data_IF_365528096430
#
_entry.id   IF_365528096430
#
_cell.length_a   1.000
_cell.length_b   1.000
_cell.length_c   1.000
_cell.angle_alpha   90.00
_cell.angle_beta   90.00
_cell.angle_gamma   90.00
#
_symmetry.space_group_name_H-M   'P 1'
#
loop_
_entity.id
_entity.type
_entity.pdbx_description
1 polymer ?
#
# COMPACT_ATOMS: atom_id res chain seq x y z
N UNK A 1 7.41 -19.16 -15.13
CA UNK A 1 6.91 -17.82 -15.06
C UNK A 1 8.37 -17.00 -14.43
N UNK A 2 8.45 -16.15 -15.07
CA UNK A 2 9.58 -15.12 -14.01
C UNK A 2 8.97 -14.70 -12.57
N UNK A 3 9.84 -14.73 -11.49
CA UNK A 3 9.73 -14.16 -10.67
C UNK A 3 9.51 -12.85 -10.42
N UNK A 4 8.57 -12.00 -9.82
CA UNK A 4 8.57 -10.91 -9.77
C UNK A 4 10.06 -10.05 -8.81
N UNK A 5 10.57 -9.31 -9.21
CA UNK A 5 11.60 -9.14 -8.25
C UNK A 5 11.15 -7.22 -7.56
N UNK A 6 11.16 -7.38 -6.44
CA UNK A 6 11.05 -6.20 -5.24
C UNK A 6 12.05 -4.54 -5.88
N UNK A 7 12.03 -4.06 -5.81
CA UNK A 7 12.72 -2.45 -6.10
C UNK A 7 12.01 -1.26 -6.22
N UNK A 8 12.94 -0.52 -5.68
CA UNK A 8 12.35 0.96 -5.46
C UNK A 8 11.81 1.66 -6.67
N UNK A 9 10.75 2.11 -6.82
CA UNK A 9 10.03 2.95 -7.89
C UNK A 9 10.68 4.06 -8.62
N UNK A 10 10.90 4.12 -9.94
CA UNK A 10 10.82 4.97 -10.99
C UNK A 10 9.99 5.90 -11.28
N UNK A 11 10.61 7.03 -11.59
CA UNK A 11 9.80 7.96 -12.37
C UNK A 11 8.52 7.39 -13.92
N UNK A 12 10.12 6.06 -14.36
CA UNK A 12 9.77 5.55 -15.36
C UNK A 12 8.76 4.14 -15.26
N UNK A 13 8.51 4.45 -14.26
CA UNK A 13 7.39 3.22 -13.56
C UNK A 13 5.61 4.06 -13.46
N UNK A 14 5.50 5.12 -13.73
CA UNK A 14 4.37 5.79 -13.22
C UNK A 14 3.29 5.30 -14.43
N UNK A 15 3.21 4.72 -15.60
CA UNK A 15 2.29 4.03 -16.09
C UNK A 15 1.88 2.78 -15.66
N UNK A 16 2.95 2.08 -15.29
CA UNK A 16 2.72 0.33 -15.07
C UNK A 16 2.24 0.62 -13.87
N UNK A 17 2.53 1.67 -12.50
CA UNK A 17 2.16 1.73 -11.58
C UNK A 17 0.56 1.94 -11.28
N UNK A 18 0.31 3.01 -12.50
CA UNK A 18 -1.15 3.10 -12.45
C UNK A 18 -2.20 2.26 -12.79
N UNK A 19 -1.25 1.32 -14.22
CA UNK A 19 -2.20 0.69 -14.44
C UNK A 19 -2.37 -0.76 -13.07
N UNK A 20 -1.66 -1.28 -12.73
CA UNK A 20 -1.74 -2.31 -11.30
C UNK A 20 -2.54 -1.74 -10.61
N UNK A 21 -2.46 -0.09 -9.95
CA UNK A 21 -3.87 0.43 -8.89
C UNK A 21 -4.98 0.41 -9.99
N UNK A 22 -4.98 0.78 -11.08
CA UNK A 22 -6.17 0.70 -11.74
C UNK A 22 -6.97 -0.19 -11.77
N UNK A 23 -6.16 -1.68 -12.07
CA UNK A 23 -6.86 -2.91 -12.17
C UNK A 23 -7.31 -4.02 -10.82
N UNK A 24 -6.86 -2.93 -9.68
CA UNK A 24 -7.21 -3.41 -8.40
C UNK A 24 -8.31 -2.62 -7.87
N UNK A 25 -8.31 -1.15 -7.90
CA UNK A 25 -9.56 -0.09 -8.04
C UNK A 25 -10.71 -0.74 -8.72
N UNK A 26 -10.32 -1.48 -9.84
CA UNK A 26 -11.50 -2.29 -10.88
C UNK A 26 -12.49 -3.49 -9.84
N UNK A 27 -11.63 -4.04 -9.32
CA UNK A 27 -12.30 -5.14 -8.55
C UNK A 27 -13.55 -4.75 -7.07
N UNK A 28 -12.91 -3.01 -7.23
CA UNK A 28 -13.89 -2.51 -6.31
C UNK A 28 -13.78 -2.97 -4.77
N UNK A 29 -13.05 -3.65 -4.16
CA UNK A 29 -13.24 -3.91 -3.01
C UNK A 29 -12.15 -4.21 -2.13
N UNK A 30 -10.94 -4.04 -2.38
CA UNK A 30 -9.75 -3.65 -1.20
C UNK A 30 -9.52 -2.22 -1.17
N UNK A 31 -9.44 -1.43 -2.21
CA UNK A 31 -9.27 0.20 -2.20
C UNK A 31 -10.52 1.27 -1.94
N UNK A 32 -9.82 2.29 -1.14
CA UNK A 32 -10.72 3.54 -0.86
C UNK A 32 -11.53 3.80 -2.34
N UNK A 33 -10.83 4.10 -3.07
CA UNK A 33 -11.01 4.70 -4.11
C UNK A 33 -11.99 3.86 -5.27
N UNK A 34 -12.99 4.02 -5.98
CA UNK A 34 -14.00 3.45 -6.29
C UNK A 34 -13.64 3.91 -8.21
N UNK A 35 -12.95 4.73 -8.48
CA UNK A 35 -12.09 5.23 -9.74
C UNK A 35 -11.06 5.46 -9.84
N UNK A 36 -10.26 5.21 -11.34
CA UNK A 36 -8.65 5.12 -11.47
C UNK A 36 -8.39 6.66 -11.34
N UNK A 37 -7.38 6.22 -10.72
CA UNK A 37 -6.47 8.19 -10.62
C UNK A 37 -5.97 8.71 -12.46
N UNK A 38 -6.04 9.66 -12.53
CA UNK A 38 -5.70 10.19 -13.58
C UNK A 38 -3.84 9.94 -13.85
N UNK A 39 -3.81 10.19 -15.09
CA UNK A 39 -1.67 9.89 -15.04
C UNK A 39 -0.99 11.30 -14.03
N UNK A 40 -1.95 12.21 -14.55
CA UNK A 40 -1.27 13.43 -13.79
C UNK A 40 -1.15 13.37 -12.03
N UNK A 41 -2.15 13.13 -11.74
CA UNK A 41 -2.03 12.51 -10.38
C UNK A 41 -1.09 11.65 -10.00
N UNK A 42 -1.01 10.35 -10.51
CA UNK A 42 -0.62 9.11 -10.24
C UNK A 42 0.84 9.88 -9.86
N UNK A 43 1.35 10.65 -10.99
CA UNK A 43 2.66 11.37 -11.34
C UNK A 43 3.13 12.05 -10.90
N UNK A 44 2.16 12.89 -10.02
CA UNK A 44 2.25 13.83 -9.05
C UNK A 44 2.78 12.92 -7.89
N UNK A 45 2.05 11.83 -7.33
CA UNK A 45 2.46 10.86 -6.32
C UNK A 45 3.48 10.64 -6.11
N UNK A 46 3.98 10.21 -7.44
CA UNK A 46 5.40 9.12 -7.27
C UNK A 46 6.53 10.21 -7.50
N UNK A 47 6.22 11.65 -7.92
CA UNK A 47 7.37 12.64 -8.16
C UNK A 47 7.42 13.18 -6.33
N UNK A 48 6.36 13.49 -5.71
CA UNK A 48 6.21 13.35 -4.10
C UNK A 48 7.03 12.86 -3.66
N UNK A 49 6.71 11.65 -3.25
CA UNK A 49 7.31 10.62 -2.94
C UNK A 49 8.85 10.60 -2.94
N UNK A 50 9.29 10.26 -3.91
CA UNK A 50 10.63 10.34 -4.45
C UNK A 50 11.07 11.80 -3.85
N UNK A 51 11.18 12.91 -4.19
CA UNK A 51 11.47 14.43 -3.56
C UNK A 51 11.54 14.28 -2.08
N UNK A 52 10.72 13.74 -1.26
CA UNK A 52 10.50 13.98 0.32
C UNK A 52 11.01 12.51 0.86
N UNK A 53 11.60 11.50 0.12
CA UNK A 53 12.08 10.32 0.25
C UNK A 53 10.88 9.50 1.03
N UNK A 54 9.68 9.37 1.12
CA UNK A 54 8.95 8.26 1.03
C UNK A 54 9.44 7.09 0.32
N UNK A 55 9.50 5.73 1.54
CA UNK A 55 9.55 4.43 0.45
C UNK A 55 8.68 4.19 -0.41
N UNK A 56 8.95 3.55 -1.66
CA UNK A 56 8.26 3.37 -2.31
C UNK A 56 8.55 2.34 -3.01
N UNK A 57 7.90 0.85 -3.36
CA UNK A 57 8.39 -0.29 -3.67
C UNK A 57 7.51 -0.82 -4.69
N UNK A 58 8.23 -1.43 -6.04
CA UNK A 58 7.24 -2.25 -6.65
C UNK A 58 7.96 -3.53 -6.77
N UNK A 59 6.50 -4.39 -7.53
CA UNK A 59 6.92 -5.81 -7.56
C UNK A 59 6.98 -5.52 -9.12
N UNK A 60 8.23 -6.09 -9.74
CA UNK A 60 8.47 -5.71 -11.63
C UNK A 60 8.58 -7.13 -11.79
N UNK A 61 7.54 -7.51 -12.76
CA UNK A 61 7.41 -8.74 -13.70
C UNK A 61 7.79 -8.80 -14.81
N UNK A 62 9.34 -8.27 -15.11
CA UNK A 62 10.05 -8.57 -16.64
C UNK A 62 9.28 -7.26 -17.37
N UNK A 63 9.29 -6.27 -16.65
CA UNK A 63 8.86 -4.85 -17.35
C UNK A 63 6.80 -4.40 -16.83
N UNK A 64 6.67 -5.33 -16.38
CA UNK A 64 5.09 -5.24 -16.19
C UNK A 64 5.33 -4.98 -14.32
N UNK A 65 4.63 -3.66 -13.65
CA UNK A 65 4.04 -3.73 -12.51
C UNK A 65 3.18 -3.91 -11.97
N UNK A 66 3.65 -5.36 -11.13
CA UNK A 66 2.33 -6.43 -10.84
C UNK A 66 2.16 -6.29 -9.14
N UNK A 67 2.37 -5.30 -8.53
CA UNK A 67 2.34 -4.78 -6.88
C UNK A 67 3.43 -3.44 -6.83
N UNK A 68 2.84 -2.96 -5.32
CA UNK A 68 3.38 -1.70 -4.85
C UNK A 68 2.97 -1.78 -3.53
N UNK A 69 4.00 -1.24 -2.86
CA UNK A 69 3.77 -0.96 -1.11
C UNK A 69 4.98 0.59 -1.09
N UNK A 70 3.46 1.23 -0.13
CA UNK A 70 4.20 2.89 0.15
C UNK A 70 4.15 3.00 1.63
N UNK A 71 5.17 4.15 1.85
CA UNK A 71 4.90 4.42 3.34
C UNK A 71 5.33 6.07 2.73
N UNK A 72 3.62 6.79 3.13
CA UNK A 72 3.81 8.25 2.88
C UNK A 72 3.88 8.71 4.86
N UNK A 73 4.90 9.44 5.26
CA UNK A 73 4.82 10.65 5.88
C UNK A 73 3.53 11.56 6.26
N UNK A 74 3.05 11.46 7.56
CA UNK A 74 2.39 12.81 7.80
C UNK A 74 2.61 13.96 7.82
N UNK A 75 1.63 15.11 7.30
CA UNK A 75 2.67 16.41 7.34
C UNK A 75 2.30 16.96 8.77
N UNK A 76 1.38 16.65 9.29
CA UNK A 76 1.34 17.37 10.51
C UNK A 76 2.33 17.10 11.44
N UNK A 77 2.81 18.20 11.76
CA UNK A 77 4.21 17.81 13.09
C UNK A 77 4.50 16.96 13.91
N UNK A 78 2.99 17.00 14.52
CA UNK A 78 2.67 16.17 16.09
C UNK A 78 2.72 14.66 15.50
N UNK A 79 2.68 14.08 14.16
CA UNK A 79 2.11 13.10 13.60
C UNK A 79 3.52 12.59 12.56
N UNK A 80 4.17 13.44 12.46
CA UNK A 80 5.53 13.15 11.22
C UNK A 80 6.45 11.98 11.51
N UNK A 81 6.32 11.78 13.16
CA UNK A 81 6.94 10.31 12.96
C UNK A 81 6.12 9.41 12.61
N UNK A 82 4.68 9.38 12.40
CA UNK A 82 3.87 8.64 11.76
C UNK A 82 3.82 8.53 10.08
N UNK A 83 4.19 7.22 9.45
CA UNK A 83 3.70 6.94 8.30
C UNK A 83 2.46 5.80 7.85
N UNK A 84 2.00 6.02 6.73
CA UNK A 84 0.57 5.72 6.11
C UNK A 84 0.81 4.36 4.98
N UNK A 85 0.53 3.60 5.30
CA UNK A 85 0.76 2.45 4.28
C UNK A 85 -0.24 2.40 3.46
N UNK A 86 0.49 2.51 2.18
CA UNK A 86 -0.86 1.46 1.18
C UNK A 86 0.13 0.50 0.40
N UNK A 87 -0.72 -0.68 0.10
CA UNK A 87 -0.27 -1.66 -0.89
C UNK A 87 -1.51 -2.39 -1.58
N UNK A 88 -0.87 -3.25 -2.71
CA UNK A 88 -1.78 -4.16 -3.84
C UNK A 88 -0.76 -4.31 -4.38
N UNK A 89 -1.55 -5.63 -4.47
CA UNK A 89 -1.19 -7.18 -5.76
C UNK A 89 -1.88 -7.32 -6.63
N UNK A 90 -1.91 -7.37 -8.03
CA UNK A 90 -3.01 -7.48 -9.03
C UNK A 90 -3.49 -8.90 -8.93
N UNK A 91 -4.76 -9.14 -9.35
CA UNK A 91 -5.28 -10.49 -8.84
C UNK A 91 -4.31 -11.51 -9.56
N UNK A 92 -4.09 -11.64 -10.67
CA UNK A 92 -3.07 -12.84 -11.47
C UNK A 92 -1.09 -13.26 -10.63
N UNK A 93 -1.37 -12.27 -9.79
CA UNK A 93 -0.23 -12.19 -8.84
C UNK A 93 0.02 -12.18 -7.46
N UNK A 94 -1.64 -12.80 -7.07
CA UNK A 94 -1.91 -13.21 -5.64
C UNK A 94 -1.54 -14.32 -5.18
N UNK A 95 -1.16 -14.39 -4.11
CA UNK A 95 -0.68 -16.17 -3.40
C UNK A 95 0.38 -16.82 -3.87
N UNK A 96 1.73 -15.49 -4.55
CA UNK A 96 2.89 -16.07 -4.11
C UNK A 96 3.92 -15.38 -3.42
N UNK A 97 3.43 -14.77 -2.41
CA UNK A 97 4.46 -13.89 -1.55
C UNK A 97 5.00 -12.78 -1.85
N UNK A 98 4.04 -12.08 -2.46
CA UNK A 98 4.88 -10.93 -3.43
C UNK A 98 4.78 -9.73 -2.23
N UNK A 99 3.56 -10.12 -2.03
CA UNK A 99 2.61 -8.66 -0.76
C UNK A 99 3.67 -9.01 0.35
N UNK A 100 3.82 -10.10 0.77
CA UNK A 100 5.12 -10.48 2.20
C UNK A 100 6.36 -9.85 1.92
N UNK A 101 7.40 -10.07 1.09
CA UNK A 101 8.24 -9.10 0.00
C UNK A 101 8.26 -7.64 0.23
N UNK A 102 6.84 -7.12 -0.40
CA UNK A 102 6.94 -5.51 -0.99
C UNK A 102 7.01 -5.35 0.51
N UNK A 103 5.96 -5.53 1.93
CA UNK A 103 5.88 -4.72 2.91
C UNK A 103 6.92 -4.86 3.82
N UNK A 104 7.44 -6.20 3.65
CA UNK A 104 9.14 -6.38 4.48
C UNK A 104 9.82 -5.06 4.36
N UNK A 105 10.10 -5.04 2.68
CA UNK A 105 10.80 -4.17 1.73
C UNK A 105 10.88 -3.07 2.41
N UNK A 106 9.61 -2.47 2.10
CA UNK A 106 9.16 -1.13 2.65
C UNK A 106 9.23 -0.99 4.06
N UNK A 107 8.92 -1.64 4.62
CA UNK A 107 9.01 -1.63 6.58
C UNK A 107 10.59 -1.09 6.83
N UNK A 108 11.72 -2.01 6.01
CA UNK A 108 13.32 -1.80 6.41
C UNK A 108 13.49 -0.52 6.34
N UNK A 109 13.22 0.16 4.81
CA UNK A 109 13.39 1.12 3.83
C UNK A 109 12.70 2.32 4.83
N UNK A 110 11.83 2.36 5.65
CA UNK A 110 10.77 3.13 6.51
C UNK A 110 11.70 2.98 8.06
N UNK A 111 12.18 2.12 8.45
CA UNK A 111 12.97 2.18 9.64
C UNK A 111 14.05 2.88 9.18
N UNK A 112 15.25 2.62 8.37
CA UNK A 112 15.82 3.55 7.63
C UNK A 112 15.73 5.10 7.56
N UNK A 113 14.74 5.29 6.86
CA UNK A 113 14.00 6.92 7.07
C UNK A 113 13.71 7.32 8.42
N UNK A 114 13.73 6.72 9.62
CA UNK A 114 13.35 7.37 10.84
C UNK A 114 12.01 7.97 10.94
N UNK A 115 11.11 6.79 10.63
CA UNK A 115 9.68 6.37 10.99
C UNK A 115 9.64 5.55 12.31
N UNK A 116 9.03 5.92 13.11
CA UNK A 116 8.78 5.41 14.63
C UNK A 116 7.26 4.20 14.50
N UNK A 117 6.65 4.93 13.96
CA UNK A 117 5.07 4.38 13.72
C UNK A 117 4.97 4.07 11.99
N UNK A 118 4.44 2.83 11.96
CA UNK A 118 3.56 2.67 10.33
C UNK A 118 1.34 2.19 10.73
N UNK A 119 0.73 3.00 9.91
CA UNK A 119 -0.37 2.52 10.70
C UNK A 119 -0.77 2.73 9.35
N UNK A 120 -2.18 1.71 9.14
CA UNK A 120 -2.87 1.08 7.80
C UNK A 120 -4.08 0.68 7.95
N UNK A 121 -4.93 1.35 6.97
CA UNK A 121 -6.28 0.84 7.18
C UNK A 121 -6.51 -0.71 6.10
N UNK A 122 -7.73 -1.61 6.53
CA UNK A 122 -8.14 -2.76 6.05
C UNK A 122 -9.49 -2.88 6.38
N UNK A 123 -10.12 -3.18 5.00
CA UNK A 123 -11.10 -3.55 5.22
C UNK A 123 -11.55 -5.03 6.34
N UNK A 124 -12.83 -5.12 7.29
CA UNK A 124 -12.85 -6.02 7.88
C UNK A 124 -13.08 -7.68 6.62
N UNK A 125 -14.14 -7.66 5.75
CA UNK A 125 -13.89 -8.25 4.66
C UNK A 125 -12.29 -8.99 4.22
N UNK A 126 -11.18 -7.99 3.61
CA UNK A 126 -10.33 -8.53 3.10
C UNK A 126 -9.44 -9.37 4.33
N UNK A 127 -9.84 -10.36 4.94
CA UNK A 127 -9.09 -11.02 5.73
C UNK A 127 -7.78 -11.70 5.22
N UNK A 128 -7.61 -11.86 3.97
CA UNK A 128 -6.33 -12.07 3.87
C UNK A 128 -5.22 -11.02 3.74
N UNK A 129 -5.32 -9.85 3.54
CA UNK A 129 -4.73 -8.69 4.15
C UNK A 129 -4.34 -8.96 5.11
N UNK A 130 -5.54 -8.38 6.25
CA UNK A 130 -5.32 -8.28 8.33
C UNK A 130 -4.57 -9.59 8.18
N UNK A 131 -4.70 -10.77 7.86
CA UNK A 131 -3.54 -12.01 8.15
C UNK A 131 -2.49 -11.53 7.76
N UNK A 132 -1.89 -11.09 6.66
CA UNK A 132 -0.79 -10.60 6.09
C UNK A 132 -0.01 -9.73 7.28
N UNK A 133 -1.13 -8.26 7.63
CA UNK A 133 -0.35 -7.22 8.28
C UNK A 133 0.42 -8.12 9.64
N UNK A 134 -1.04 -9.03 10.35
CA UNK A 134 -0.92 -9.80 11.57
C UNK A 134 0.61 -10.23 11.59
N UNK A 135 1.03 -10.97 10.48
CA UNK A 135 1.65 -11.86 10.28
C UNK A 135 3.66 -10.89 10.35
N UNK A 136 3.56 -9.70 9.86
CA UNK A 136 4.36 -8.87 9.75
C UNK A 136 4.55 -8.26 11.24
N UNK A 137 3.53 -8.22 11.82
CA UNK A 137 3.70 -7.37 13.26
C UNK A 137 2.35 -6.41 13.88
N UNK A 138 1.70 -6.03 12.68
CA UNK A 138 0.38 -4.76 12.86
C UNK A 138 -0.29 -5.38 14.03
N UNK A 139 -0.57 -4.80 14.48
CA UNK A 139 -1.84 -5.11 15.70
C UNK A 139 -3.29 -4.24 15.91
N UNK A 140 -4.48 -4.20 15.70
CA UNK A 140 -5.62 -4.13 15.50
C UNK A 140 -5.68 -2.80 16.80
N UNK A 141 -5.51 -1.48 16.43
CA UNK A 141 -5.80 -0.39 16.93
C UNK A 141 -7.29 0.39 17.45
N UNK A 142 -8.05 0.03 16.36
CA UNK A 142 -9.81 0.02 16.33
C UNK A 142 -10.14 -0.07 15.33
N UNK A 143 -11.62 -0.09 15.13
CA UNK A 143 -12.77 -0.20 14.01
C UNK A 143 -13.82 0.80 13.69
N UNK A 144 -13.60 1.42 12.30
CA UNK A 144 -14.72 2.26 11.96
C UNK A 144 -15.76 1.44 11.50
N UNK A 145 -16.93 1.53 12.58
CA UNK A 145 -18.16 0.80 11.78
C UNK A 145 -18.84 1.31 10.75
N UNK A 146 -19.17 0.31 9.59
CA UNK A 146 -20.16 0.86 9.11
C UNK A 146 -18.68 2.32 8.22
N UNK A 147 -17.05 2.00 8.40
CA UNK A 147 -16.34 2.93 7.44
C UNK A 147 -16.66 3.22 6.02
N UNK A 148 -17.11 1.95 5.25
CA UNK A 148 -16.71 2.16 4.17
C UNK A 148 -17.90 1.79 3.39
N UNK A 149 -19.02 2.43 2.26
CA UNK A 149 -20.10 1.80 1.66
C UNK A 149 -19.63 2.06 0.25
N UNK A 150 -20.31 0.87 -0.73
CA UNK A 150 -20.24 0.47 -1.75
C UNK A 150 -21.63 -0.16 -2.51
N UNK A 151 -22.24 0.89 -3.01
CA UNK A 151 -23.56 0.54 -3.54
C UNK A 151 -24.31 0.66 -2.04
N UNK A 152 -25.23 -0.10 -1.91
CA UNK A 152 -26.08 -0.08 -0.28
C UNK A 152 -25.24 -1.58 0.15
N UNK A 153 -23.87 -1.82 0.08
CA UNK A 153 -23.11 -2.27 1.31
C UNK A 153 -22.37 -1.54 1.83
N UNK A 154 -22.36 -2.07 2.97
CA UNK A 154 -21.17 -1.25 4.39
C UNK A 154 -19.86 -2.19 4.49
N UNK A 155 -18.78 -1.76 5.31
CA UNK A 155 -17.66 -2.76 5.55
C UNK A 155 -17.33 -1.88 6.40
N UNK A 156 -17.00 -2.66 7.45
CA UNK A 156 -16.03 -1.95 8.33
C UNK A 156 -14.96 -1.68 8.67
N UNK A 157 -13.90 -0.70 8.79
CA UNK A 157 -12.78 -0.81 8.60
C UNK A 157 -11.82 -0.53 9.58
N UNK A 158 -10.91 -1.63 9.57
CA UNK A 158 -10.14 -1.83 10.97
C UNK A 158 -8.81 -0.56 10.90
N UNK A 159 -8.46 -0.06 11.74
CA UNK A 159 -7.34 0.57 11.65
C UNK A 159 -5.98 -0.23 12.64
N UNK A 160 -4.63 -0.41 11.61
CA UNK A 160 -4.03 -1.43 12.22
C UNK A 160 -2.59 -0.28 12.30
N UNK A 161 -1.63 -0.50 13.72
CA UNK A 161 -0.71 -0.02 13.78
C UNK A 161 0.66 -0.96 14.28
N UNK A 162 1.94 -0.40 13.99
CA UNK A 162 3.33 -1.49 13.93
C UNK A 162 4.29 -0.26 14.31
N UNK A 163 4.36 -0.61 15.22
CA UNK A 163 6.12 0.53 16.45
C UNK A 163 7.15 -0.18 15.86
N UNK A 164 8.11 0.75 14.62
CA UNK A 164 9.67 0.13 14.52
C UNK A 164 10.57 0.92 15.17
N UNK A 165 10.01 0.58 16.88
CA UNK A 165 11.46 0.41 17.78
C UNK A 165 12.44 -0.19 17.43
#
# INVERSE_FOLDING_TARGET
>A
MADAVIRAITLGDIAGFRASVSSVIAERVYLASLHPFSLLRTAAFVAENLEVGNPQFVADAGGEIVGWCDVRRETIDSYAHTGILGMGVVEAWRGRGIGERLIRTTLDAARASGFEKIELSVYATNTRARGLYEKVGFVLEGTRVRGRKVGDDYDDVHMMGLLLG
#
